data_IF_475594153728
#
_entry.id   IF_475594153728
#
_cell.length_a   1.000
_cell.length_b   1.000
_cell.length_c   1.000
_cell.angle_alpha   90.00
_cell.angle_beta   90.00
_cell.angle_gamma   90.00
#
_symmetry.space_group_name_H-M   'P 1'
#
loop_
_entity.id
_entity.type
_entity.pdbx_description
1 polymer ?
#
# COMPACT_ATOMS: atom_id res chain seq x y z
N UNK A 1 -29.37 -7.06 -6.22
CA UNK A 1 -28.31 -7.21 -6.82
C UNK A 1 -26.74 -7.49 -6.03
N UNK A 2 -26.30 -7.96 -6.93
CA UNK A 2 -24.63 -8.21 -6.30
C UNK A 2 -24.04 -6.70 -6.09
N UNK A 3 -23.47 -6.54 -5.31
CA UNK A 3 -22.88 -5.23 -4.72
C UNK A 3 -21.35 -4.71 -5.45
N UNK A 4 -21.27 -3.90 -6.16
CA UNK A 4 -20.32 -3.30 -7.08
C UNK A 4 -19.17 -3.00 -6.72
N UNK A 5 -17.91 -2.46 -6.96
CA UNK A 5 -16.84 -1.94 -6.66
C UNK A 5 -16.07 -1.57 -7.73
N UNK A 6 -15.25 0.25 -7.73
CA UNK A 6 -15.03 0.51 -8.46
C UNK A 6 -13.20 0.59 -7.53
N UNK A 7 -12.14 0.11 -8.27
CA UNK A 7 -10.85 0.06 -7.26
C UNK A 7 -9.99 0.88 -8.73
N UNK A 8 -9.75 1.94 -8.35
CA UNK A 8 -8.41 2.69 -8.75
C UNK A 8 -7.18 2.16 -8.71
N UNK A 9 -6.00 1.92 -9.55
CA UNK A 9 -4.84 1.63 -8.80
C UNK A 9 -4.85 -0.08 -9.43
N UNK A 10 -5.82 -0.79 -9.35
CA UNK A 10 -6.41 -2.30 -9.79
C UNK A 10 -5.02 -3.35 -9.56
N UNK A 11 -4.22 -3.01 -10.77
CA UNK A 11 -2.78 -3.67 -10.85
C UNK A 11 -1.27 -3.04 -9.61
N UNK A 12 -1.95 -2.56 -8.67
CA UNK A 12 -0.95 -2.38 -7.52
C UNK A 12 -1.54 -3.46 -6.52
N UNK A 13 0.09 -3.53 -5.73
CA UNK A 13 -0.49 -4.50 -4.84
C UNK A 13 -1.64 -4.73 -3.98
N UNK A 14 -1.88 -3.66 -3.27
CA UNK A 14 -3.41 -3.58 -2.57
C UNK A 14 -4.69 -3.49 -3.58
N UNK A 15 -4.61 -3.30 -4.59
CA UNK A 15 -5.74 -2.79 -6.06
C UNK A 15 -5.92 -4.44 -6.39
N UNK A 16 -4.83 -5.59 -6.44
CA UNK A 16 -5.26 -6.41 -6.78
C UNK A 16 -5.83 -7.48 -5.60
N UNK A 17 -5.22 -7.45 -4.57
CA UNK A 17 -5.04 -7.92 -3.20
C UNK A 17 -6.85 -7.77 -2.98
N UNK A 18 -6.77 -6.71 -2.91
CA UNK A 18 -8.36 -6.41 -2.68
C UNK A 18 -9.56 -6.46 -3.88
N UNK A 19 -8.76 -7.08 -5.23
CA UNK A 19 -10.09 -7.19 -6.14
C UNK A 19 -10.57 -8.27 -5.74
N UNK A 20 -9.16 -9.55 -5.37
CA UNK A 20 -9.02 -10.93 -4.88
C UNK A 20 -10.80 -11.18 -4.21
N UNK A 21 -9.90 -10.38 -3.25
CA UNK A 21 -10.92 -10.56 -1.87
C UNK A 21 -12.48 -9.88 -2.28
N UNK A 22 -13.13 -9.27 -2.94
CA UNK A 22 -13.78 -8.72 -3.66
C UNK A 22 -14.66 -9.84 -4.26
N UNK A 23 -14.05 -10.22 -5.36
CA UNK A 23 -14.32 -10.82 -6.01
C UNK A 23 -14.77 -12.62 -5.34
N UNK A 24 -14.31 -13.05 -4.48
CA UNK A 24 -14.18 -14.46 -3.74
C UNK A 24 -15.40 -14.08 -2.96
N UNK A 25 -16.32 -12.62 -2.67
CA UNK A 25 -17.68 -12.58 -1.79
C UNK A 25 -18.53 -12.36 -2.99
N UNK A 26 -18.35 -12.18 -4.27
CA UNK A 26 -19.03 -12.35 -5.27
C UNK A 26 -19.48 -11.01 -5.94
N UNK A 27 -18.38 -10.11 -4.97
CA UNK A 27 -18.84 -8.57 -5.66
C UNK A 27 -18.77 -8.53 -7.19
N UNK A 28 -19.42 -7.41 -8.17
CA UNK A 28 -18.51 -6.82 -9.09
C UNK A 28 -17.82 -5.95 -9.26
N UNK A 29 -16.40 -6.15 -9.66
CA UNK A 29 -15.04 -5.63 -9.38
C UNK A 29 -14.77 -4.76 -10.73
N UNK A 30 -14.32 -3.74 -10.50
CA UNK A 30 -14.20 -2.41 -12.22
C UNK A 30 -13.26 -1.93 -11.73
N UNK A 31 -12.04 -2.06 -12.44
CA UNK A 31 -10.70 -1.48 -12.04
C UNK A 31 -10.25 -0.23 -13.23
N UNK A 32 -10.05 0.93 -12.71
CA UNK A 32 -9.64 1.33 -13.47
C UNK A 32 -7.92 2.15 -13.60
N UNK A 33 -7.76 2.25 -14.82
CA UNK A 33 -6.21 1.56 -15.16
C UNK A 33 -6.13 2.90 -16.00
N UNK A 34 -5.14 3.20 -16.15
CA UNK A 34 -4.38 4.19 -17.47
C UNK A 34 -3.99 3.78 -18.61
N UNK A 35 -3.03 2.17 -18.46
CA UNK A 35 -2.87 1.64 -19.14
C UNK A 35 -3.68 0.06 -18.87
N UNK A 36 -3.90 -0.59 -20.03
CA UNK A 36 -3.79 -2.26 -19.43
C UNK A 36 -2.85 -2.84 -19.69
N UNK A 37 -2.60 -3.88 -18.42
CA UNK A 37 -1.74 -4.81 -18.60
C UNK A 37 -2.20 -6.08 -18.86
N UNK A 38 -2.48 -6.82 -20.01
CA UNK A 38 -3.04 -7.70 -20.86
C UNK A 38 -2.92 -9.53 -19.37
N UNK A 39 -1.56 -9.34 -19.39
CA UNK A 39 -0.63 -10.51 -18.33
C UNK A 39 -0.59 -10.49 -17.12
N UNK A 40 -1.25 -9.18 -16.57
CA UNK A 40 -1.74 -9.09 -15.31
C UNK A 40 -2.42 -10.46 -14.91
N UNK A 41 -1.90 -11.38 -13.52
CA UNK A 41 -2.71 -12.61 -13.38
C UNK A 41 -3.54 -12.17 -11.84
N UNK A 42 -4.35 -12.67 -11.28
CA UNK A 42 -5.32 -13.19 -10.21
C UNK A 42 -6.44 -12.44 -9.98
N UNK A 43 -6.51 -11.22 -11.10
CA UNK A 43 -8.07 -11.14 -11.65
C UNK A 43 -8.68 -10.52 -12.42
N UNK A 44 -8.47 -11.86 -13.22
CA UNK A 44 -9.29 -12.33 -14.26
C UNK A 44 -10.22 -12.29 -14.75
N UNK A 45 -11.16 -12.29 -13.55
CA UNK A 45 -12.60 -12.28 -13.10
C UNK A 45 -13.44 -10.52 -13.00
N UNK A 46 -12.42 -9.61 -12.57
CA UNK A 46 -12.30 -8.39 -12.71
C UNK A 46 -12.36 -7.42 -14.14
N UNK A 47 -13.62 -6.55 -14.69
CA UNK A 47 -13.65 -6.09 -15.44
C UNK A 47 -13.03 -4.52 -15.79
N UNK A 48 -12.10 -4.36 -16.50
CA UNK A 48 -10.86 -3.84 -16.29
C UNK A 48 -11.55 -2.35 -17.73
N UNK A 49 -11.84 -0.90 -17.15
CA UNK A 49 -11.53 -0.13 -17.95
C UNK A 49 -10.44 1.09 -17.86
N UNK A 50 -9.72 1.80 -19.23
CA UNK A 50 -9.03 2.68 -19.52
C UNK A 50 -9.28 3.91 -19.48
N UNK A 51 -8.77 4.34 -18.25
CA UNK A 51 -9.78 6.07 -18.10
C UNK A 51 -8.60 6.52 -17.25
N UNK A 52 -8.52 7.97 -17.20
CA UNK A 52 -7.87 8.95 -16.83
C UNK A 52 -8.26 9.01 -15.49
N UNK A 53 -7.94 8.84 -14.39
CA UNK A 53 -8.72 9.00 -13.46
C UNK A 53 -9.01 10.34 -12.63
N UNK A 54 -8.14 11.29 -13.31
CA UNK A 54 -7.71 12.76 -13.50
C UNK A 54 -9.12 13.72 -14.31
N UNK A 55 -9.96 13.12 -15.26
CA UNK A 55 -10.55 13.54 -16.35
C UNK A 55 -12.09 13.40 -15.91
N UNK A 56 -12.83 14.60 -15.00
CA UNK A 56 -14.33 15.16 -14.76
C UNK A 56 -15.56 14.16 -15.35
N UNK A 57 -14.67 14.25 -16.75
CA UNK A 57 -16.09 13.39 -18.09
C UNK A 57 -15.94 12.25 -18.27
N UNK A 58 -14.74 11.57 -18.35
CA UNK A 58 -14.56 10.54 -17.98
C UNK A 58 -14.78 9.47 -16.87
N UNK A 59 -14.50 10.00 -15.72
CA UNK A 59 -15.20 9.60 -14.53
C UNK A 59 -16.64 9.78 -14.56
N UNK A 60 -17.75 10.16 -14.37
CA UNK A 60 -18.82 10.98 -14.60
C UNK A 60 -19.36 9.68 -15.70
N UNK A 61 -18.53 9.62 -16.77
CA UNK A 61 -19.62 8.41 -17.87
C UNK A 61 -19.29 6.97 -16.96
N UNK A 62 -18.14 6.45 -16.62
CA UNK A 62 -18.03 5.76 -15.85
C UNK A 62 -18.74 5.35 -14.83
N UNK A 63 -18.78 6.18 -13.88
CA UNK A 63 -19.67 6.05 -13.18
C UNK A 63 -21.06 5.79 -13.41
N UNK A 64 -21.91 6.29 -13.88
CA UNK A 64 -23.05 6.55 -14.19
C UNK A 64 -23.39 4.72 -14.88
N UNK A 65 -22.60 4.30 -15.50
CA UNK A 65 -22.63 3.26 -16.44
C UNK A 65 -22.34 2.01 -15.01
N UNK A 66 -21.73 2.08 -14.65
CA UNK A 66 -21.24 1.01 -13.13
C UNK A 66 -22.06 1.21 -12.20
N UNK A 67 -22.53 2.40 -12.19
CA UNK A 67 -23.45 2.48 -10.48
C UNK A 67 -22.54 2.07 -9.17
N UNK A 68 -21.59 2.09 -9.13
CA UNK A 68 -21.05 1.52 -7.83
C UNK A 68 -21.45 1.81 -6.22
N UNK A 69 -21.22 0.80 -5.59
CA UNK A 69 -21.23 0.76 -4.16
C UNK A 69 -20.56 1.48 -3.62
N UNK A 70 -19.35 0.99 -3.89
CA UNK A 70 -18.00 1.59 -2.85
C UNK A 70 -16.87 1.84 -4.07
N UNK A 71 -16.38 2.64 -3.58
CA UNK A 71 -15.06 3.09 -4.66
C UNK A 71 -13.77 3.52 -3.60
N UNK A 72 -12.70 2.37 -4.34
CA UNK A 72 -11.53 2.33 -3.40
C UNK A 72 -10.35 3.02 -4.30
N UNK A 73 -9.73 4.42 -3.84
CA UNK A 73 -9.06 5.14 -4.78
C UNK A 73 -7.36 4.80 -4.06
N UNK A 74 -6.91 3.66 -4.68
CA UNK A 74 -5.65 2.94 -4.10
C UNK A 74 -4.30 3.39 -5.08
N UNK A 75 -4.90 3.84 -6.17
CA UNK A 75 -4.41 4.61 -7.61
C UNK A 75 -3.30 5.91 -6.39
N UNK A 76 -1.98 5.86 -6.61
CA UNK A 76 -0.90 7.00 -6.85
C UNK A 76 -0.01 6.85 -7.15
N UNK A 77 0.94 7.99 -7.46
CA UNK A 77 2.21 8.30 -8.16
C UNK A 77 2.98 8.04 -7.15
N UNK A 78 3.97 7.43 -6.89
CA UNK A 78 4.90 7.49 -5.61
C UNK A 78 5.90 5.93 -6.19
N UNK A 79 7.33 6.75 -5.57
CA UNK A 79 8.69 6.13 -5.81
C UNK A 79 9.08 5.26 -4.57
N UNK A 80 10.23 4.70 -4.38
CA UNK A 80 11.17 4.51 -3.48
C UNK A 80 11.57 6.00 -3.12
N UNK A 81 12.19 5.77 -1.23
CA UNK A 81 12.59 7.41 -0.89
C UNK A 81 14.06 7.28 -1.43
N UNK A 82 14.34 6.35 -2.04
CA UNK A 82 15.88 6.99 -2.62
C UNK A 82 16.13 7.49 -4.01
N UNK A 83 15.20 7.75 -4.16
CA UNK A 83 14.40 8.46 -5.69
C UNK A 83 14.60 9.36 -5.86
N UNK A 84 15.21 10.00 -6.22
CA UNK A 84 15.39 11.86 -6.50
C UNK A 84 13.56 12.29 -7.56
N UNK A 85 13.08 13.09 -6.17
CA UNK A 85 11.56 13.61 -7.48
C UNK A 85 11.84 14.69 -8.61
N UNK A 86 12.11 14.33 -9.80
CA UNK A 86 11.90 15.55 -10.86
C UNK A 86 10.89 16.41 -10.66
N UNK A 87 10.77 17.32 -11.66
CA UNK A 87 9.70 17.90 -11.30
C UNK A 87 8.14 17.39 -11.89
N UNK A 88 8.58 16.92 -13.29
CA UNK A 88 7.09 16.45 -13.73
C UNK A 88 6.66 14.99 -13.32
N UNK A 89 7.42 14.55 -12.30
CA UNK A 89 7.02 13.41 -11.61
C UNK A 89 6.11 14.20 -9.88
N UNK A 90 6.74 15.37 -9.60
CA UNK A 90 5.80 16.39 -8.61
C UNK A 90 4.40 16.20 -9.43
N UNK A 91 4.46 16.89 -10.35
CA UNK A 91 3.12 17.05 -11.54
C UNK A 91 2.44 16.38 -11.48
N UNK A 92 2.70 14.50 -11.91
CA UNK A 92 2.11 13.49 -11.68
C UNK A 92 1.42 13.26 -10.26
N UNK A 93 2.29 13.53 -9.55
CA UNK A 93 1.67 13.08 -8.00
C UNK A 93 0.85 14.20 -7.46
N UNK A 94 0.62 15.51 -7.81
CA UNK A 94 -0.57 16.20 -8.02
C UNK A 94 -1.27 15.72 -8.77
N UNK A 95 -1.51 15.57 -10.30
CA UNK A 95 -2.24 15.00 -10.77
C UNK A 95 -2.91 13.60 -10.35
N UNK A 96 -2.74 12.75 -10.05
CA UNK A 96 -2.87 11.23 -9.51
C UNK A 96 -3.06 11.26 -7.80
N UNK A 97 -2.83 12.15 -7.05
CA UNK A 97 -3.00 12.14 -5.74
C UNK A 97 -3.52 12.80 -5.32
N UNK A 98 -4.01 14.09 -5.38
CA UNK A 98 -5.05 15.19 -5.19
C UNK A 98 -5.96 15.08 -6.32
N UNK A 99 -5.72 15.75 -7.97
CA UNK A 99 -6.23 16.26 -8.72
C UNK A 99 -7.81 15.13 -9.17
N UNK A 100 -7.24 13.74 -9.26
CA UNK A 100 -7.92 12.52 -9.21
C UNK A 100 -8.89 12.20 -8.10
N UNK A 101 -8.45 12.28 -6.29
CA UNK A 101 -9.34 12.32 -5.41
C UNK A 101 -10.06 13.35 -5.56
N UNK A 102 -10.08 14.46 -5.53
CA UNK A 102 -10.93 15.76 -6.06
C UNK A 102 -12.05 15.24 -7.25
N UNK A 103 -11.78 14.96 -8.60
CA UNK A 103 -12.55 14.01 -9.57
C UNK A 103 -13.38 13.03 -8.88
N UNK A 104 -13.00 12.60 -8.66
CA UNK A 104 -13.47 11.02 -7.96
C UNK A 104 -15.00 11.14 -6.96
N UNK A 105 -14.34 12.32 -5.86
CA UNK A 105 -15.32 13.03 -4.90
C UNK A 105 -16.34 14.00 -5.76
N UNK A 106 -15.98 14.78 -6.45
CA UNK A 106 -17.11 15.21 -7.09
C UNK A 106 -18.07 14.16 -8.01
N UNK A 107 -17.66 13.51 -8.45
CA UNK A 107 -18.45 12.69 -9.45
C UNK A 107 -19.29 11.72 -8.33
N UNK A 108 -18.85 11.11 -7.36
CA UNK A 108 -19.94 10.60 -6.35
C UNK A 108 -20.62 11.78 -5.84
N UNK A 109 -20.51 12.87 -5.37
CA UNK A 109 -21.78 13.97 -4.90
C UNK A 109 -22.57 14.14 -6.00
N UNK A 110 -21.93 14.27 -7.27
CA UNK A 110 -23.23 14.84 -8.19
C UNK A 110 -24.04 14.01 -8.84
N UNK A 111 -23.39 12.20 -8.83
CA UNK A 111 -24.37 11.57 -9.61
C UNK A 111 -24.48 9.94 -8.13
N UNK A 112 -23.92 9.68 -7.47
CA UNK A 112 -24.35 8.46 -6.38
C UNK A 112 -23.89 8.72 -5.04
N UNK A 113 -24.29 10.03 -4.52
CA UNK A 113 -24.29 10.39 -3.20
C UNK A 113 -24.02 9.20 -2.05
N UNK A 114 -24.56 8.18 -2.55
CA UNK A 114 -25.05 6.81 -1.92
C UNK A 114 -23.38 6.04 -1.54
N UNK A 115 -22.32 5.87 -2.78
CA UNK A 115 -21.58 5.77 -2.84
C UNK A 115 -20.76 6.14 -1.62
N UNK A 116 -20.04 4.69 -1.69
CA UNK A 116 -18.96 4.54 -0.75
C UNK A 116 -17.63 5.05 -0.38
N UNK A 117 -17.24 6.26 -0.25
CA UNK A 117 -15.56 6.34 -0.97
C UNK A 117 -14.55 6.08 0.36
N UNK A 118 -13.61 5.26 0.12
CA UNK A 118 -12.00 4.91 0.75
C UNK A 118 -10.99 5.96 -0.03
N UNK A 119 -10.35 6.90 1.12
CA UNK A 119 -9.21 7.09 0.00
C UNK A 119 -8.00 6.54 1.18
N UNK A 120 -6.68 6.18 -0.14
CA UNK A 120 -5.79 5.23 0.35
C UNK A 120 -4.89 6.72 1.02
N UNK A 121 -4.72 6.88 2.71
CA UNK A 121 -3.79 7.74 2.59
C UNK A 121 -2.07 7.14 2.62
N UNK A 122 -1.10 7.83 3.74
CA UNK A 122 -0.24 6.89 4.21
C UNK A 122 0.31 7.54 5.29
N UNK A 123 1.34 6.80 6.29
CA UNK A 123 2.14 7.19 7.19
C UNK A 123 3.13 8.49 6.95
N UNK A 124 3.20 8.46 5.72
CA UNK A 124 4.35 9.74 4.98
C UNK A 124 3.47 11.24 5.21
N UNK A 125 2.18 10.91 5.78
CA UNK A 125 1.28 12.53 6.11
C UNK A 125 1.65 13.04 7.38
N UNK A 126 2.75 12.12 7.99
CA UNK A 126 3.34 12.12 9.17
C UNK A 126 4.95 12.29 9.25
N UNK A 127 5.97 13.20 10.06
CA UNK A 127 7.40 13.10 10.23
C UNK A 127 7.38 13.01 10.98
N UNK A 128 8.28 11.68 11.83
CA UNK A 128 8.92 10.67 12.79
C UNK A 128 9.53 12.10 13.88
N UNK A 129 9.82 12.21 14.74
CA UNK A 129 11.01 12.95 15.51
C UNK A 129 11.78 12.34 16.21
N UNK A 130 12.37 12.91 17.39
CA UNK A 130 13.48 11.85 18.09
C UNK A 130 12.60 10.86 18.60
N UNK A 131 13.52 9.62 18.54
CA UNK A 131 12.93 7.99 19.03
C UNK A 131 11.65 7.38 17.86
N UNK A 132 10.83 7.08 19.20
CA UNK A 132 9.31 6.32 18.66
C UNK A 132 8.14 7.10 18.96
N UNK A 133 7.95 7.68 17.47
CA UNK A 133 6.54 8.27 17.46
C UNK A 133 4.98 7.67 17.01
N UNK A 134 4.57 7.71 17.84
CA UNK A 134 3.37 7.08 18.49
C UNK A 134 2.05 7.64 17.03
N UNK A 135 1.44 7.16 16.36
CA UNK A 135 0.51 8.15 15.25
C UNK A 135 -0.85 7.11 15.66
N UNK A 136 -1.75 8.27 15.78
CA UNK A 136 -3.12 7.74 15.15
C UNK A 136 -3.94 9.03 14.92
N UNK A 137 -5.23 8.53 14.61
CA UNK A 137 -6.01 9.06 13.47
C UNK A 137 -6.62 10.88 14.10
N UNK A 138 -5.83 11.31 15.43
CA UNK A 138 -5.96 12.78 16.38
C UNK A 138 -4.68 13.31 15.95
N UNK A 139 -3.80 12.77 15.93
CA UNK A 139 -2.34 13.16 15.52
C UNK A 139 -2.15 14.11 14.43
N UNK A 140 -1.44 15.60 14.04
CA UNK A 140 -0.81 16.23 13.59
C UNK A 140 -0.51 16.05 12.49
N UNK A 141 -1.02 16.21 11.17
CA UNK A 141 -0.33 15.80 10.03
C UNK A 141 0.97 16.62 9.41
N UNK A 142 2.14 16.46 9.55
CA UNK A 142 3.69 16.60 9.43
C UNK A 142 4.58 16.05 8.17
N UNK A 143 3.77 16.54 6.64
CA UNK A 143 4.59 15.79 6.14
C UNK A 143 6.00 16.39 5.99
N UNK A 144 6.87 15.18 5.55
CA UNK A 144 8.34 16.10 5.24
C UNK A 144 8.40 15.66 3.57
N UNK A 145 7.82 14.92 2.87
CA UNK A 145 7.97 14.70 1.82
C UNK A 145 6.72 15.12 0.66
N UNK A 146 7.31 15.56 -0.63
CA UNK A 146 6.32 15.75 -1.66
C UNK A 146 5.13 14.84 -1.45
N UNK A 147 5.31 13.52 -1.69
CA UNK A 147 4.10 12.67 -1.33
C UNK A 147 3.69 12.80 -0.29
N UNK A 148 3.83 12.81 0.42
CA UNK A 148 3.51 13.20 1.75
C UNK A 148 2.23 14.40 1.70
N UNK A 149 2.69 15.48 1.74
CA UNK A 149 2.00 16.81 0.96
C UNK A 149 0.68 16.17 0.28
N UNK A 150 0.53 15.65 -0.70
CA UNK A 150 -0.28 15.45 -1.39
C UNK A 150 -1.70 14.26 -0.91
N UNK A 151 -0.90 13.56 -0.02
CA UNK A 151 -1.46 12.58 0.66
C UNK A 151 -2.63 13.55 1.97
N UNK A 152 -1.75 14.21 2.41
CA UNK A 152 -2.44 14.81 3.33
C UNK A 152 -3.61 15.86 2.89
N UNK A 153 -3.13 16.65 1.42
CA UNK A 153 -4.28 17.26 1.03
C UNK A 153 -5.33 16.45 0.60
N UNK A 154 -4.85 15.12 -0.15
CA UNK A 154 -6.41 14.60 -0.52
C UNK A 154 -6.98 14.05 1.37
N UNK A 155 -6.51 13.60 1.97
CA UNK A 155 -6.95 13.57 3.30
C UNK A 155 -7.93 14.59 4.03
N UNK A 156 -7.59 15.70 3.39
CA UNK A 156 -8.13 17.01 4.14
C UNK A 156 -9.28 17.03 3.13
N UNK A 157 -9.13 17.07 2.29
CA UNK A 157 -10.54 17.17 1.08
C UNK A 157 -11.58 16.03 1.14
N UNK A 158 -11.00 14.93 1.63
CA UNK A 158 -12.12 13.78 2.56
C UNK A 158 -12.84 14.50 3.73
N UNK A 159 -12.62 15.00 4.70
CA UNK A 159 -12.59 15.51 5.88
C UNK A 159 -13.71 16.31 5.66
N UNK A 160 -13.00 17.71 4.43
CA UNK A 160 -14.23 18.44 4.23
C UNK A 160 -15.03 18.46 3.60
N UNK A 161 -15.38 17.55 2.46
CA UNK A 161 -16.14 16.70 1.76
C UNK A 161 -17.54 16.26 2.30
N UNK A 162 -16.98 15.23 3.47
CA UNK A 162 -17.81 14.44 4.55
C UNK A 162 -18.70 15.42 5.73
N UNK A 163 -17.66 17.04 6.00
CA UNK A 163 -18.65 17.58 6.46
C UNK A 163 -19.52 18.40 6.24
N UNK A 164 -19.02 18.87 4.80
CA UNK A 164 -19.47 19.88 4.41
C UNK A 164 -20.65 19.63 2.99
N UNK A 165 -20.62 18.32 2.53
CA UNK A 165 -21.44 17.94 1.17
C UNK A 165 -22.00 16.66 1.77
N UNK A 166 -21.60 16.13 3.08
CA UNK A 166 -22.14 15.11 3.68
C UNK A 166 -21.96 13.81 2.54
N UNK A 167 -20.12 14.00 2.26
CA UNK A 167 -19.29 12.67 1.32
C UNK A 167 -19.71 11.28 2.72
N UNK A 168 -20.40 10.34 2.63
CA UNK A 168 -19.64 9.10 2.63
C UNK A 168 -17.92 8.70 2.54
N UNK A 169 -17.55 8.93 2.66
CA UNK A 169 -15.84 9.00 2.79
C UNK A 169 -14.86 8.99 3.81
N UNK A 170 -14.13 8.29 3.55
CA UNK A 170 -13.04 7.98 5.11
C UNK A 170 -11.49 8.30 3.88
N UNK A 171 -10.64 8.37 5.00
CA UNK A 171 -8.90 8.03 5.19
C UNK A 171 -8.40 6.58 5.73
N UNK A 172 -8.20 5.65 4.76
CA UNK A 172 -7.31 4.69 5.52
C UNK A 172 -5.87 4.89 5.80
N UNK A 173 -5.21 5.42 6.32
CA UNK A 173 -3.97 5.86 6.92
C UNK A 173 -3.16 4.50 7.02
N UNK A 174 -2.32 4.58 5.74
CA UNK A 174 -1.43 3.16 5.49
C UNK A 174 -0.19 3.25 6.21
N UNK A 175 0.24 2.51 6.98
CA UNK A 175 1.61 2.38 7.50
C UNK A 175 1.78 1.14 6.09
N UNK A 176 3.69 0.65 6.52
CA UNK A 176 4.40 0.02 5.70
C UNK A 176 3.93 -1.39 5.54
N UNK A 177 3.53 -1.77 4.88
CA UNK A 177 2.68 -3.01 4.37
C UNK A 177 3.27 -4.07 2.97
N UNK A 178 3.03 -5.16 3.53
CA UNK A 178 4.20 -5.84 2.49
C UNK A 178 3.39 -7.36 2.07
N UNK A 179 3.24 -7.43 0.73
CA UNK A 179 3.31 -8.95 0.12
C UNK A 179 4.34 -9.09 -0.92
N UNK A 180 4.19 -10.49 -1.70
CA UNK A 180 4.55 -10.82 -2.57
C UNK A 180 4.18 -10.00 -4.23
N UNK A 181 3.38 -8.99 -4.13
CA UNK A 181 2.77 -8.19 -5.26
C UNK A 181 3.69 -6.64 -4.85
N UNK A 182 4.76 -6.82 -4.10
CA UNK A 182 5.35 -5.63 -3.68
C UNK A 182 6.09 -5.40 -4.60
N UNK A 183 6.58 -4.54 -5.29
CA UNK A 183 7.55 -4.17 -6.41
C UNK A 183 8.56 -4.07 -6.20
N UNK A 184 9.52 -4.32 -6.73
CA UNK A 184 11.44 -4.88 -6.57
C UNK A 184 12.10 -3.80 -5.77
N UNK A 185 11.55 -2.31 -6.07
CA UNK A 185 12.35 -1.50 -5.60
C UNK A 185 12.31 -0.98 -4.28
N UNK A 186 11.47 -1.76 -3.53
CA UNK A 186 11.27 -1.41 -2.36
C UNK A 186 12.13 -2.31 -1.70
N UNK A 187 12.56 -1.69 -0.39
CA UNK A 187 13.25 -2.45 0.63
C UNK A 187 13.13 -3.92 1.06
N UNK A 188 11.70 -3.96 1.64
CA UNK A 188 11.57 -5.54 2.04
C UNK A 188 11.34 -6.63 0.38
N UNK A 189 11.22 -6.03 -0.85
CA UNK A 189 11.24 -7.28 -1.72
C UNK A 189 12.81 -7.44 -2.42
N UNK A 190 13.84 -5.65 -2.38
CA UNK A 190 14.81 -5.84 -2.50
C UNK A 190 15.56 -7.02 -1.95
N UNK A 191 15.27 -7.20 -0.13
CA UNK A 191 16.31 -7.58 0.89
C UNK A 191 15.41 -9.33 0.63
N UNK A 192 14.11 -10.12 0.63
CA UNK A 192 13.54 -10.91 -0.08
C UNK A 192 13.94 -11.96 -1.34
N UNK A 193 14.25 -10.71 -2.53
CA UNK A 193 15.18 -11.45 -3.51
C UNK A 193 16.38 -11.57 -3.41
N UNK A 194 17.02 -10.85 -2.90
CA UNK A 194 18.36 -11.12 -2.28
C UNK A 194 18.47 -12.37 -1.60
N UNK A 195 17.90 -12.74 -0.55
CA UNK A 195 18.06 -14.03 -0.15
C UNK A 195 17.84 -14.92 -0.80
N UNK A 196 16.33 -15.19 -1.71
CA UNK A 196 16.65 -16.23 -3.03
C UNK A 196 17.37 -16.53 -3.94
N UNK A 197 17.77 -15.09 -4.27
CA UNK A 197 18.67 -15.13 -5.32
C UNK A 197 20.18 -15.51 -4.52
N UNK A 198 20.69 -15.44 -3.04
CA UNK A 198 21.71 -15.96 -3.03
C UNK A 198 21.42 -17.45 -2.77
N UNK A 199 19.99 -17.83 -2.42
CA UNK A 199 20.17 -19.49 -1.97
C UNK A 199 20.61 -20.12 -3.42
N UNK A 200 19.76 -19.76 -4.18
CA UNK A 200 19.83 -20.33 -6.10
C UNK A 200 21.11 -20.41 -6.15
N UNK A 201 21.96 -18.90 -6.20
CA UNK A 201 23.49 -19.47 -6.86
C UNK A 201 24.40 -20.00 -6.10
N UNK A 202 24.17 -20.07 -4.84
CA UNK A 202 24.71 -21.06 -3.84
C UNK A 202 24.61 -22.35 -4.30
N UNK A 203 23.49 -22.56 -4.25
CA UNK A 203 22.98 -24.41 -5.13
C UNK A 203 23.53 -24.33 -6.34
N UNK A 204 23.65 -23.41 -7.04
CA UNK A 204 24.08 -23.30 -8.67
C UNK A 204 26.12 -23.69 -8.43
N UNK A 205 26.63 -22.89 -7.87
CA UNK A 205 27.64 -22.12 -7.99
C UNK A 205 28.53 -22.43 -6.56
N UNK A 206 28.22 -23.08 -5.70
CA UNK A 206 29.10 -22.74 -4.11
C UNK A 206 29.11 -21.16 -3.77
N UNK A 207 30.34 -21.18 -2.89
CA UNK A 207 30.13 -19.81 -2.73
C UNK A 207 30.87 -18.96 -3.82
N UNK A 208 30.72 -18.80 -4.76
CA UNK A 208 31.27 -17.78 -5.92
C UNK A 208 30.87 -16.17 -5.86
N UNK A 209 31.66 -15.98 -6.34
CA UNK A 209 31.72 -14.00 -6.54
C UNK A 209 30.21 -13.67 -6.79
N UNK A 210 29.69 -13.36 -5.97
CA UNK A 210 28.17 -12.77 -5.64
C UNK A 210 28.04 -10.68 -5.85
N UNK A 211 27.57 -10.15 -6.61
CA UNK A 211 27.15 -8.44 -6.17
C UNK A 211 26.10 -8.73 -4.73
N UNK A 212 27.35 -8.25 -3.69
CA UNK A 212 26.19 -8.04 -2.21
C UNK A 212 25.51 -7.12 -2.57
N UNK A 213 24.23 -7.04 -1.65
CA UNK A 213 22.95 -6.11 -1.86
C UNK A 213 23.82 -5.18 -0.67
N UNK A 214 23.52 -4.00 -1.20
CA UNK A 214 24.11 -2.61 -0.46
C UNK A 214 22.70 -1.94 0.32
N UNK A 215 22.99 -1.87 2.09
CA UNK A 215 21.75 -1.38 2.98
C UNK A 215 22.40 0.29 3.33
N UNK A 216 22.00 1.14 3.05
CA UNK A 216 22.46 2.59 4.27
C UNK A 216 22.48 2.38 5.08
N UNK A 217 21.44 1.73 6.20
CA UNK A 217 21.03 1.66 7.27
C UNK A 217 20.07 0.81 7.88
N UNK A 218 20.85 -0.84 8.56
CA UNK A 218 20.06 -1.62 8.99
C UNK A 218 19.84 -1.20 10.40
N UNK A 219 19.53 -0.11 11.34
CA UNK A 219 19.16 0.27 12.69
C UNK A 219 18.16 0.43 12.04
N UNK A 220 17.41 1.21 10.80
CA UNK A 220 16.53 2.06 10.63
C UNK A 220 15.06 0.88 11.17
N UNK A 221 13.95 1.20 11.44
CA UNK A 221 13.00 0.69 12.41
C UNK A 221 11.65 1.36 11.54
N UNK A 222 10.62 0.63 11.51
CA UNK A 222 9.59 0.23 10.62
C UNK A 222 7.95 -0.31 11.22
N UNK A 223 7.19 0.17 11.40
CA UNK A 223 5.73 -0.95 11.42
C UNK A 223 5.50 -1.72 10.18
N UNK A 224 5.38 -2.55 10.02
CA UNK A 224 5.54 -3.43 8.98
C UNK A 224 4.12 -4.33 9.16
N UNK A 225 3.57 -4.37 8.14
CA UNK A 225 2.13 -5.36 8.11
C UNK A 225 1.86 -5.87 7.14
N UNK A 226 1.29 -7.25 6.80
CA UNK A 226 1.02 -8.57 5.94
C UNK A 226 -0.03 -7.39 5.31
N UNK A 227 -0.07 -6.68 3.68
CA UNK A 227 -1.00 -6.40 2.35
C UNK A 227 -2.37 -6.59 2.93
N UNK A 228 -2.22 -8.41 3.00
CA UNK A 228 -3.96 -8.58 2.95
C UNK A 228 -4.69 -8.60 4.23
N UNK A 229 -3.88 -8.13 5.33
CA UNK A 229 -4.31 -7.79 6.71
C UNK A 229 -4.82 -6.41 6.33
N UNK A 230 -3.90 -5.42 5.77
CA UNK A 230 -5.07 -3.86 5.45
C UNK A 230 -5.60 -4.08 4.12
N UNK A 231 -5.65 -4.73 3.50
CA UNK A 231 -6.78 -4.84 2.26
C UNK A 231 -8.32 -5.31 3.01
N UNK A 232 -8.08 -6.34 3.54
CA UNK A 232 -8.97 -6.34 4.90
C UNK A 232 -9.85 -5.35 5.32
N UNK A 233 -8.96 -4.74 6.59
CA UNK A 233 -9.11 -3.50 6.99
C UNK A 233 -10.32 -2.95 5.91
N UNK A 234 -9.23 -2.09 4.89
CA UNK A 234 -9.87 -1.54 3.74
C UNK A 234 -11.96 -1.68 3.72
N UNK A 235 -11.59 -3.19 3.49
CA UNK A 235 -13.30 -3.67 3.15
C UNK A 235 -13.76 -3.72 4.55
N UNK A 236 -13.75 -3.67 5.57
CA UNK A 236 -14.35 -3.81 6.72
C UNK A 236 -14.79 -2.17 7.30
N UNK A 237 -13.81 -1.35 6.74
CA UNK A 237 -14.21 0.12 7.31
C UNK A 237 -15.46 0.81 6.22
N UNK A 238 -15.72 0.22 5.04
CA UNK A 238 -16.60 0.57 4.30
C UNK A 238 -17.82 -0.04 4.57
N UNK A 239 -18.01 -0.97 5.45
CA UNK A 239 -18.88 -1.64 6.28
C UNK A 239 -20.07 -0.92 7.50
N UNK A 240 -18.76 -0.18 7.77
CA UNK A 240 -19.44 0.61 9.01
C UNK A 240 -20.57 1.64 8.99
N UNK A 241 -21.19 1.99 9.63
CA UNK A 241 -22.68 2.98 9.77
C UNK A 241 -22.85 4.17 9.38
N UNK A 242 -21.01 4.75 10.03
CA UNK A 242 -20.36 6.35 9.93
C UNK A 242 -19.35 6.02 9.31
N UNK A 243 -19.03 6.94 8.71
CA UNK A 243 -17.20 6.81 7.71
C UNK A 243 -16.76 7.61 8.69
N UNK A 244 -14.92 7.24 9.01
CA UNK A 244 -14.41 7.25 10.23
C UNK A 244 -12.89 6.65 9.09
N UNK A 245 -11.81 7.56 9.55
CA UNK A 245 -10.77 7.99 9.37
C UNK A 245 -9.70 6.48 10.45
N UNK A 246 -9.31 5.69 9.80
CA UNK A 246 -8.58 4.76 10.46
C UNK A 246 -7.71 4.42 10.26
N UNK A 247 -6.25 4.39 11.20
CA UNK A 247 -5.02 4.14 11.00
C UNK A 247 -4.66 2.55 10.75
N UNK A 248 -3.83 1.90 9.73
CA UNK A 248 -3.96 0.66 9.36
C UNK A 248 -2.37 0.18 9.64
N UNK A 249 -1.93 -0.33 10.59
CA UNK A 249 -0.60 -0.47 11.11
C UNK A 249 -0.92 -2.04 11.95
N UNK A 250 0.17 -2.56 11.92
CA UNK A 250 1.06 -4.06 12.80
C UNK A 250 0.51 -3.20 14.59
N UNK A 251 1.03 -2.33 14.70
CA UNK A 251 1.41 -1.14 15.56
C UNK A 251 2.85 -2.61 16.26
N UNK A 252 3.61 -2.63 15.48
CA UNK A 252 4.93 -3.21 15.94
C UNK A 252 5.89 -2.99 15.16
N UNK A 253 7.07 -2.37 15.88
CA UNK A 253 8.36 -2.10 15.12
C UNK A 253 9.29 -2.86 14.61
N UNK A 254 9.89 -3.07 13.75
CA UNK A 254 11.10 -4.01 13.38
C UNK A 254 12.17 -3.16 12.82
N UNK A 255 13.16 -3.66 13.08
CA UNK A 255 14.65 -3.20 12.43
C UNK A 255 14.33 -3.97 10.87
N UNK A 256 15.58 -3.28 9.94
CA UNK A 256 15.94 -3.49 8.87
C UNK A 256 16.90 -5.04 9.04
N UNK A 257 17.68 -5.04 10.11
CA UNK A 257 18.15 -6.38 10.45
C UNK A 257 17.24 -6.86 11.01
N UNK A 258 16.19 -6.77 11.42
CA UNK A 258 15.47 -8.21 11.58
C UNK A 258 14.72 -8.57 10.41
N UNK A 259 14.28 -7.60 9.60
CA UNK A 259 13.97 -8.42 8.14
C UNK A 259 15.15 -9.16 7.76
N UNK A 260 16.33 -8.78 7.46
CA UNK A 260 17.78 -9.44 7.22
C UNK A 260 17.75 -10.95 7.65
N UNK A 261 17.79 -10.81 9.04
CA UNK A 261 17.68 -11.90 9.98
C UNK A 261 16.48 -13.06 9.17
N UNK A 262 15.22 -12.47 9.54
CA UNK A 262 13.96 -13.41 8.96
C UNK A 262 13.82 -13.96 7.83
N UNK A 263 14.58 -13.32 6.30
CA UNK A 263 14.53 -13.50 5.14
C UNK A 263 15.69 -14.40 4.77
N UNK A 264 16.94 -14.23 5.51
CA UNK A 264 18.00 -15.26 5.21
C UNK A 264 18.23 -16.39 6.01
N UNK A 265 17.28 -17.09 7.35
CA UNK A 265 16.56 -17.74 8.00
C UNK A 265 15.79 -18.68 6.99
N UNK A 266 15.12 -17.84 6.20
CA UNK A 266 13.70 -18.54 5.80
C UNK A 266 14.52 -19.77 4.64
N UNK A 267 16.04 -19.23 3.92
CA UNK A 267 16.55 -19.81 3.22
C UNK A 267 17.65 -20.63 3.54
N UNK A 268 17.87 -20.32 4.84
CA UNK A 268 19.33 -21.00 5.82
C UNK A 268 20.13 -20.79 5.68
N UNK A 269 20.58 -19.26 5.13
CA UNK A 269 21.54 -18.63 4.83
C UNK A 269 22.05 -17.67 6.21
N UNK A 270 23.82 -16.88 6.38
CA UNK A 270 23.66 -15.71 6.98
C UNK A 270 23.87 -14.80 6.18
N UNK A 271 23.23 -13.39 6.32
CA UNK A 271 22.96 -12.45 5.35
C UNK A 271 24.39 -11.72 5.58
N UNK A 272 25.06 -11.86 6.69
CA UNK A 272 26.69 -10.94 6.35
C UNK A 272 27.47 -11.54 5.77
N UNK A 273 27.38 -12.62 4.54
CA UNK A 273 27.75 -13.12 3.39
C UNK A 273 27.50 -12.28 2.34
N UNK A 274 26.28 -12.14 2.16
CA UNK A 274 25.92 -11.65 1.11
C UNK A 274 25.33 -9.95 0.94
N UNK A 275 25.23 -9.38 2.39
CA UNK A 275 24.91 -8.02 2.29
C UNK A 275 26.15 -7.01 2.52
N UNK A 276 26.11 -5.85 2.36
CA UNK A 276 27.25 -4.88 2.96
C UNK A 276 25.99 -4.05 3.65
N UNK A 277 26.08 -3.99 5.08
CA UNK A 277 25.49 -3.50 5.48
C UNK A 277 26.17 -2.30 6.73
N UNK A 278 25.49 -1.10 6.46
CA UNK A 278 25.65 -0.23 7.27
C UNK A 278 24.48 0.73 8.47
N UNK A 279 25.03 0.92 9.53
CA UNK A 279 24.00 1.61 10.62
C UNK A 279 24.83 3.00 11.01
N UNK A 280 23.79 3.57 10.66
CA UNK A 280 23.86 4.92 11.01
C UNK A 280 23.31 5.83 12.76
N UNK A 281 23.10 4.62 13.26
CA UNK A 281 22.77 4.99 14.67
C UNK A 281 21.41 5.22 14.60
N UNK A 282 20.87 5.75 15.54
CA UNK A 282 19.54 6.08 16.59
C UNK A 282 18.60 6.74 15.20
N UNK A 283 17.53 5.69 14.62
CA UNK A 283 16.44 5.79 13.93
C UNK A 283 15.21 6.42 14.17
N UNK A 284 14.69 7.99 13.66
CA UNK A 284 13.38 7.78 14.36
C UNK A 284 12.40 6.76 13.49
N UNK A 285 11.42 6.88 14.28
CA UNK A 285 10.68 5.50 13.78
C UNK A 285 8.79 6.09 13.72
N UNK A 286 8.42 5.66 13.13
CA UNK A 286 6.54 5.98 12.86
C UNK A 286 6.36 5.02 13.56
N UNK A 287 4.92 4.87 14.64
CA UNK A 287 4.36 3.41 15.08
C UNK A 287 2.90 4.01 14.94
N UNK A 288 2.33 3.12 14.55
CA UNK A 288 0.72 3.10 14.19
C UNK A 288 -0.19 2.11 15.54
N UNK A 289 -0.79 3.45 15.63
CA UNK A 289 -1.98 2.92 16.80
C UNK A 289 -2.98 2.62 15.73
N UNK A 290 -3.34 1.47 15.86
CA UNK A 290 -4.68 1.00 15.02
C UNK A 290 -5.77 1.02 16.00
N UNK A 291 -5.48 1.61 17.12
CA UNK A 291 -7.04 1.11 17.89
C UNK A 291 -8.78 1.38 17.96
N UNK A 292 -8.66 2.18 16.99
CA UNK A 292 -9.96 2.77 16.16
C UNK A 292 -10.49 1.54 15.47
N UNK A 293 -9.40 0.86 14.97
CA UNK A 293 -9.51 -0.33 13.72
C UNK A 293 -10.19 -1.40 14.84
N UNK A 294 -9.40 -1.56 15.67
CA UNK A 294 -9.57 -2.62 16.93
C UNK A 294 -11.24 -2.60 17.55
N UNK A 295 -11.32 -1.38 17.82
CA UNK A 295 -12.52 -1.03 18.73
C UNK A 295 -14.02 -1.28 17.57
N UNK A 296 -13.74 -0.11 16.75
CA UNK A 296 -14.62 -0.40 15.95
C UNK A 296 -15.51 -1.39 14.32
N UNK A 297 -13.90 -1.91 14.17
CA UNK A 297 -13.87 -3.08 12.97
C UNK A 297 -13.73 -4.27 13.44
N UNK A 298 -13.68 -4.65 14.40
CA UNK A 298 -12.72 -5.74 15.02
C UNK A 298 -11.56 -5.99 14.28
N UNK A 299 -11.00 -5.61 13.63
CA UNK A 299 -10.19 -6.12 12.77
C UNK A 299 -8.63 -6.00 13.62
N UNK A 300 -7.71 -7.36 13.41
CA UNK A 300 -6.14 -7.50 13.99
C UNK A 300 -5.45 -8.18 12.59
N UNK A 301 -4.64 -7.81 12.75
CA UNK A 301 -3.50 -7.90 12.05
C UNK A 301 -3.49 -10.28 11.95
N UNK A 302 -4.08 -10.41 11.01
CA UNK A 302 -3.30 -12.21 11.04
C UNK A 302 -2.23 -12.73 11.06
N UNK A 303 -1.43 -11.88 9.88
CA UNK A 303 -0.60 -12.32 9.94
C UNK A 303 0.97 -11.55 10.73
N UNK A 304 1.79 -12.54 11.79
CA UNK A 304 2.88 -12.04 11.78
C UNK A 304 4.38 -11.51 10.60
N UNK A 305 4.74 -10.79 11.45
CA UNK A 305 6.02 -10.20 10.72
C UNK A 305 7.05 -11.65 9.99
N UNK A 306 7.11 -12.30 10.61
CA UNK A 306 8.11 -13.45 10.29
C UNK A 306 7.49 -14.41 9.64
N UNK A 307 6.20 -14.50 9.60
CA UNK A 307 5.30 -15.52 8.56
C UNK A 307 5.24 -14.39 7.04
N UNK A 308 4.79 -13.32 7.02
CA UNK A 308 4.95 -12.29 5.88
C UNK A 308 6.36 -12.05 5.21
N UNK A 309 7.54 -12.26 6.08
CA UNK A 309 8.68 -12.39 5.18
C UNK A 309 9.27 -13.93 4.57
N UNK A 310 8.13 -14.55 5.33
CA UNK A 310 8.66 -16.21 4.82
C UNK A 310 8.18 -16.47 3.96
N UNK A 311 6.77 -15.89 3.48
CA UNK A 311 5.90 -15.65 2.13
C UNK A 311 6.57 -15.29 1.06
N UNK A 312 6.94 -14.01 1.75
CA UNK A 312 7.58 -13.23 0.36
C UNK A 312 9.08 -13.96 -0.57
N UNK A 313 9.66 -14.85 0.56
CA UNK A 313 11.02 -15.26 0.24
C UNK A 313 10.71 -16.83 -0.84
N UNK A 314 9.65 -17.10 0.38
CA UNK A 314 9.23 -18.40 -1.08
C UNK A 314 8.60 -18.14 -1.64
N UNK A 315 7.99 -16.93 -2.60
CA UNK A 315 7.00 -16.60 -3.66
C UNK A 315 8.77 -16.38 -4.59
N UNK A 316 9.86 -15.65 -4.10
CA UNK A 316 10.72 -15.39 -4.83
C UNK A 316 11.63 -16.60 -5.21
N UNK A 317 11.80 -17.54 -4.58
CA UNK A 317 12.46 -18.72 -4.84
C UNK A 317 11.76 -19.59 -6.10
N UNK A 318 10.47 -19.25 -5.60
CA UNK A 318 9.16 -19.80 -6.77
C UNK A 318 9.83 -19.52 -8.18
N UNK A 319 9.80 -17.90 -8.32
CA UNK A 319 9.76 -16.85 -9.26
C UNK A 319 11.01 -16.81 -9.96
N UNK A 320 12.37 -17.07 -9.24
CA UNK A 320 13.52 -16.87 -9.62
C UNK A 320 14.22 -18.00 -9.95
N UNK A 321 13.93 -19.31 -9.28
CA UNK A 321 14.28 -20.49 -9.87
C UNK A 321 13.55 -21.37 -10.74
N UNK A 322 12.56 -20.97 -11.33
CA UNK A 322 11.56 -21.62 -12.46
C UNK A 322 11.88 -20.92 -13.71
N UNK A 323 13.00 -19.68 -13.68
CA UNK A 323 13.41 -19.42 -15.27
C UNK A 323 14.87 -20.21 -15.39
#
# INVERSE_FOLDING_TARGET
MKKSAIITGIYGQDGSLLAEQLLAQGCRVVGLVHKTKPDFRGIEDAEIIEADIADLAAMRSVFKEIKPDECYHLAAAHHSSEQATAADFRMQMLRVNFLATQVLIDTILDSLPQCRFLYAGSSQMYTPSEGVVVVDECSPYRPSSFYGITKVAGAHLVGLMRRERKLWGLTAILFNHESTRRRPEFLSRKVTMAAAQSRINQDKNGLGAQTKLELRDISARVDWSAARDVVRAMQMSLQTEQPQDYVLASGQIHSVRELLDEAFKAVNLNWAEYVVAHESGVGHCLQGKSQRARDVLGWRPRYSFPTMIQEMVKHDLDTVGGT
#
